data_IF_337242455823
#
_entry.id   IF_337242455823
#
_cell.length_a   1.000
_cell.length_b   1.000
_cell.length_c   1.000
_cell.angle_alpha   90.00
_cell.angle_beta   90.00
_cell.angle_gamma   90.00
#
_symmetry.space_group_name_H-M   'P 1'
#
loop_
_entity.id
_entity.type
_entity.pdbx_description
1 polymer ?
#
# COMPACT_ATOMS: atom_id res chain seq x y z
N UNK A 1 13.72 -1.67 -16.58
CA UNK A 1 13.63 -1.72 -14.94
C UNK A 1 12.61 -0.47 -14.08
N UNK A 2 11.93 -0.41 -13.33
CA UNK A 2 11.49 0.77 -12.92
C UNK A 2 12.15 0.83 -11.43
N UNK A 3 11.93 2.59 -11.24
CA UNK A 3 12.19 2.97 -9.83
C UNK A 3 11.09 3.95 -9.78
N UNK A 4 11.24 4.63 -8.59
CA UNK A 4 10.49 5.72 -7.74
C UNK A 4 11.32 7.07 -7.24
N UNK A 5 11.12 8.32 -7.75
CA UNK A 5 11.07 9.63 -7.65
C UNK A 5 10.58 10.43 -6.59
N UNK A 6 11.02 10.21 -5.54
CA UNK A 6 10.27 11.33 -4.63
C UNK A 6 10.74 12.91 -4.70
N UNK A 7 9.92 13.91 -5.32
CA UNK A 7 10.11 14.82 -5.26
C UNK A 7 9.87 16.13 -4.14
N UNK A 8 10.43 17.33 -4.01
CA UNK A 8 10.74 17.71 -3.05
C UNK A 8 9.16 18.36 -2.08
N UNK A 9 8.52 18.13 -2.74
CA UNK A 9 6.64 18.53 -2.32
C UNK A 9 6.22 16.91 -1.99
N UNK A 10 6.87 16.02 -2.31
CA UNK A 10 6.58 14.56 -1.51
C UNK A 10 5.84 13.49 -2.86
N UNK A 11 5.56 14.70 -3.98
CA UNK A 11 5.42 13.70 -5.37
C UNK A 11 6.21 12.72 -5.65
N UNK A 12 5.41 11.69 -6.14
CA UNK A 12 6.02 10.30 -6.46
C UNK A 12 6.01 9.76 -7.46
N UNK A 13 6.57 9.44 -8.13
CA UNK A 13 7.07 10.00 -9.79
C UNK A 13 7.42 8.53 -10.52
N UNK A 14 7.05 7.59 -11.00
CA UNK A 14 7.82 6.04 -11.61
C UNK A 14 8.49 6.54 -12.75
N UNK A 15 9.55 6.01 -12.67
CA UNK A 15 10.46 5.96 -13.60
C UNK A 15 10.89 4.78 -14.27
N UNK A 16 10.83 4.86 -15.50
CA UNK A 16 11.22 3.53 -16.29
C UNK A 16 13.01 3.83 -16.54
N UNK A 17 14.04 2.84 -15.95
CA UNK A 17 15.59 3.26 -16.26
C UNK A 17 15.85 2.56 -16.77
N UNK A 18 17.15 2.93 -17.63
CA UNK A 18 18.03 1.68 -18.43
C UNK A 18 18.77 1.31 -17.31
N UNK A 19 19.81 1.63 -16.27
CA UNK A 19 20.86 0.86 -15.61
C UNK A 19 20.61 1.85 -14.42
N UNK A 20 21.29 1.69 -13.06
CA UNK A 20 21.00 2.42 -11.74
C UNK A 20 22.55 3.11 -11.44
N UNK A 21 23.88 2.97 -12.72
CA UNK A 21 25.18 3.30 -12.13
C UNK A 21 25.02 5.08 -11.95
N UNK A 22 24.26 5.44 -12.42
CA UNK A 22 24.24 7.01 -12.06
C UNK A 22 22.90 7.88 -11.52
N UNK A 23 21.92 6.64 -10.35
CA UNK A 23 20.91 6.85 -9.62
C UNK A 23 21.09 8.45 -8.76
N UNK A 24 22.42 9.30 -8.94
CA UNK A 24 22.27 10.64 -8.37
C UNK A 24 21.35 11.21 -9.41
N UNK A 25 21.88 11.29 -10.55
CA UNK A 25 21.91 12.11 -11.72
C UNK A 25 20.30 11.85 -12.12
N UNK A 26 19.58 10.64 -12.36
CA UNK A 26 18.57 10.53 -12.57
C UNK A 26 17.10 11.45 -11.16
N UNK A 27 18.16 11.52 -10.11
CA UNK A 27 17.81 12.76 -9.09
C UNK A 27 17.90 14.07 -9.42
N UNK A 28 18.22 14.58 -10.43
CA UNK A 28 18.83 15.78 -10.98
C UNK A 28 19.69 16.55 -10.17
N UNK A 29 20.65 15.37 -9.31
CA UNK A 29 21.83 16.17 -9.16
C UNK A 29 23.20 15.89 -9.94
N UNK A 30 23.56 17.01 -10.06
CA UNK A 30 24.91 17.67 -10.91
C UNK A 30 25.92 16.61 -10.36
N UNK A 31 26.68 16.17 -9.25
CA UNK A 31 27.84 15.06 -9.02
C UNK A 31 26.91 13.91 -7.88
N UNK A 32 27.83 13.17 -7.50
CA UNK A 32 27.67 11.99 -6.41
C UNK A 32 27.68 11.97 -5.27
N UNK A 33 28.26 13.84 -4.85
CA UNK A 33 28.99 13.97 -3.74
C UNK A 33 27.61 13.70 -2.43
N UNK A 34 27.83 13.26 -2.20
CA UNK A 34 26.44 13.41 -1.06
C UNK A 34 25.32 12.50 -0.97
N UNK A 35 25.38 11.95 -2.33
CA UNK A 35 24.56 11.14 -2.37
C UNK A 35 24.81 9.63 -1.83
N UNK A 36 24.00 9.26 -0.94
CA UNK A 36 24.20 8.27 -0.47
C UNK A 36 22.75 7.36 0.01
N UNK A 37 23.03 5.71 0.50
CA UNK A 37 21.81 5.20 0.73
C UNK A 37 21.26 5.75 2.29
N UNK A 38 20.18 6.30 2.38
CA UNK A 38 19.90 6.84 3.18
C UNK A 38 18.66 5.97 4.67
N UNK A 39 18.30 5.04 3.90
CA UNK A 39 17.58 3.86 4.09
C UNK A 39 17.25 2.77 3.65
N UNK A 40 17.34 1.58 4.48
CA UNK A 40 16.99 0.29 4.15
C UNK A 40 15.53 -0.69 4.50
N UNK A 41 14.79 -0.61 3.68
CA UNK A 41 13.60 -1.85 4.11
C UNK A 41 13.49 -3.12 3.44
N UNK A 42 13.81 -4.03 3.66
CA UNK A 42 13.44 -5.39 3.83
C UNK A 42 14.43 -5.41 2.06
N UNK A 43 13.68 -5.34 1.37
CA UNK A 43 13.92 -5.40 -0.37
C UNK A 43 13.86 -4.33 -0.82
N UNK A 44 13.59 -3.02 0.01
CA UNK A 44 13.59 -1.97 -0.80
C UNK A 44 14.71 -1.07 -0.09
N UNK A 45 14.87 0.33 -1.23
CA UNK A 45 16.12 0.91 -0.44
C UNK A 45 16.19 2.40 -1.25
N UNK A 46 16.25 3.49 0.00
CA UNK A 46 15.81 4.92 -0.56
C UNK A 46 17.46 5.56 -0.70
N UNK A 47 17.60 6.44 -1.72
CA UNK A 47 18.67 7.36 -1.89
C UNK A 47 18.81 8.57 -1.96
N UNK A 48 19.84 9.25 -1.48
CA UNK A 48 19.49 10.59 -1.64
C UNK A 48 20.30 11.42 -0.94
N UNK A 49 20.01 12.42 -0.28
CA UNK A 49 21.26 13.74 0.14
C UNK A 49 20.29 13.46 1.78
N UNK A 50 21.35 13.71 2.95
CA UNK A 50 21.02 14.02 4.20
C UNK A 50 21.44 15.70 4.28
N UNK A 51 22.20 16.09 3.68
CA UNK A 51 22.94 18.03 3.46
C UNK A 51 22.34 18.64 2.55
N UNK A 52 22.32 19.51 2.88
CA UNK A 52 21.77 20.62 2.07
C UNK A 52 22.03 22.29 2.53
N UNK A 53 21.50 22.69 1.41
CA UNK A 53 21.03 25.03 2.56
C UNK A 53 19.80 24.35 2.93
N UNK A 54 19.68 25.05 4.29
CA UNK A 54 18.30 25.24 4.97
C UNK A 54 16.87 25.33 4.52
N UNK A 55 16.68 25.83 3.33
CA UNK A 55 16.00 27.05 2.72
C UNK A 55 15.36 25.75 1.55
N UNK A 56 16.12 24.63 1.53
CA UNK A 56 15.89 23.53 0.41
C UNK A 56 15.24 22.13 0.91
N UNK A 57 15.64 22.19 2.48
CA UNK A 57 14.86 21.22 2.72
C UNK A 57 13.65 20.44 2.52
N UNK A 58 13.29 19.43 2.23
CA UNK A 58 12.32 18.98 2.03
C UNK A 58 11.19 18.71 3.25
N UNK A 59 9.91 18.59 2.54
CA UNK A 59 9.20 19.13 3.34
C UNK A 59 8.26 17.64 4.12
N UNK A 60 7.88 16.77 3.33
CA UNK A 60 7.81 15.27 3.67
C UNK A 60 8.89 15.06 4.91
N UNK A 61 8.22 13.96 5.60
CA UNK A 61 8.98 13.20 6.67
C UNK A 61 8.74 11.83 6.62
N UNK A 62 9.55 11.22 6.67
CA UNK A 62 9.28 9.47 6.66
C UNK A 62 9.07 9.42 8.26
N UNK A 63 8.92 8.21 8.92
CA UNK A 63 8.78 8.03 10.21
C UNK A 63 10.24 8.23 11.08
N UNK A 64 11.52 8.51 10.09
CA UNK A 64 12.51 9.01 11.03
C UNK A 64 12.54 10.66 11.24
N UNK A 65 12.81 11.07 12.34
CA UNK A 65 13.29 12.76 11.83
C UNK A 65 14.19 13.06 11.24
N UNK A 66 14.82 12.11 10.34
CA UNK A 66 15.61 12.74 9.42
C UNK A 66 15.16 14.12 8.33
N UNK A 67 16.48 14.67 7.86
CA UNK A 67 16.28 15.47 7.11
C UNK A 67 16.72 15.34 5.15
N UNK A 68 15.81 15.28 4.39
CA UNK A 68 16.56 15.00 3.17
C UNK A 68 16.24 16.54 1.83
N UNK A 69 17.07 16.16 1.08
CA UNK A 69 17.30 17.18 0.41
C UNK A 69 17.41 16.72 -0.88
N UNK A 70 16.30 17.76 -1.59
CA UNK A 70 16.43 17.54 -3.19
C UNK A 70 15.61 15.95 -3.53
N UNK A 71 15.67 15.32 -4.90
CA UNK A 71 15.15 14.13 -4.95
C UNK A 71 14.96 13.16 -5.01
N UNK A 72 14.53 12.44 -3.65
CA UNK A 72 15.09 11.26 -3.63
C UNK A 72 14.71 10.00 -4.75
N UNK A 73 15.23 8.89 -4.29
CA UNK A 73 14.84 7.48 -5.43
C UNK A 73 14.94 6.54 -4.56
N UNK A 74 13.80 5.43 -5.11
CA UNK A 74 13.54 4.50 -3.94
C UNK A 74 13.51 3.32 -5.61
N UNK A 75 13.92 2.12 -4.80
CA UNK A 75 14.76 1.33 -5.49
C UNK A 75 14.00 -0.05 -5.18
N UNK A 76 13.90 -1.09 -5.80
CA UNK A 76 14.02 -2.50 -4.96
C UNK A 76 14.59 -3.29 -5.68
N UNK A 77 15.54 -4.33 -4.76
CA UNK A 77 16.56 -5.03 -5.00
C UNK A 77 16.06 -6.38 -5.78
N UNK A 78 17.13 -6.04 -6.73
CA UNK A 78 16.95 -6.82 -8.01
C UNK A 78 15.20 -7.20 -8.28
N UNK A 79 15.28 -5.91 -8.46
CA UNK A 79 13.60 -5.97 -9.61
C UNK A 79 12.96 -4.22 -9.81
N UNK A 80 11.61 -4.69 -10.26
CA UNK A 80 11.37 -3.07 -10.53
C UNK A 80 10.13 -2.98 -9.48
N UNK A 81 9.78 -1.73 -8.93
CA UNK A 81 9.17 -1.44 -8.18
C UNK A 81 7.63 -0.44 -9.81
N UNK A 82 6.62 -0.58 -8.67
CA UNK A 82 5.65 0.26 -8.53
C UNK A 82 5.02 0.64 -7.60
N UNK A 83 4.23 1.94 -7.73
CA UNK A 83 3.68 3.24 -7.28
C UNK A 83 2.90 2.54 -6.05
N UNK A 84 1.78 1.14 -6.54
CA UNK A 84 1.14 1.16 -5.68
C UNK A 84 1.66 0.14 -4.82
N UNK A 85 2.52 -0.79 -5.52
CA UNK A 85 3.10 -1.67 -4.09
C UNK A 85 4.25 -0.92 -3.61
N UNK A 86 4.79 -0.21 -3.72
CA UNK A 86 5.68 0.87 -2.72
C UNK A 86 4.34 1.61 -1.76
N UNK A 87 3.46 2.06 -2.29
CA UNK A 87 2.31 2.06 -1.07
C UNK A 87 1.73 0.92 -0.06
N UNK A 88 1.61 -0.09 -0.90
CA UNK A 88 0.87 -1.25 -0.04
C UNK A 88 2.11 -1.13 1.22
N UNK A 89 3.05 -1.76 1.10
CA UNK A 89 4.52 -1.73 1.81
C UNK A 89 4.48 -0.65 2.64
N UNK A 90 4.33 0.79 2.00
CA UNK A 90 4.78 1.54 3.35
C UNK A 90 3.61 1.70 4.37
N UNK A 91 2.57 1.32 3.84
CA UNK A 91 1.22 1.69 4.58
C UNK A 91 1.01 0.08 5.67
N UNK A 92 1.59 -0.78 4.85
CA UNK A 92 1.64 -1.75 5.99
C UNK A 92 2.93 -1.83 7.27
N UNK A 93 3.94 -1.22 6.78
CA UNK A 93 5.25 -0.81 7.81
C UNK A 93 4.99 -0.05 8.45
N UNK A 94 4.47 1.12 8.17
CA UNK A 94 3.67 2.28 9.44
C UNK A 94 2.17 1.86 10.02
N UNK A 95 1.15 1.07 9.59
CA UNK A 95 0.41 0.55 10.22
C UNK A 95 0.67 0.08 11.34
N UNK A 96 1.50 -0.76 11.47
CA UNK A 96 2.26 -1.03 12.96
C UNK A 96 1.78 -0.37 14.23
N UNK A 97 2.13 1.16 13.75
CA UNK A 97 1.86 2.57 14.35
C UNK A 97 0.56 3.28 13.94
N UNK A 98 -0.14 2.46 13.55
CA UNK A 98 -1.45 3.57 13.18
C UNK A 98 -2.60 2.54 12.95
N UNK A 99 -3.37 2.34 14.01
CA UNK A 99 -4.78 1.54 14.69
C UNK A 99 -5.82 2.59 13.00
N UNK A 100 -6.37 1.04 12.58
CA UNK A 100 -7.41 1.16 11.31
C UNK A 100 -8.07 2.42 11.14
N UNK A 101 -7.67 2.80 10.51
CA UNK A 101 -8.58 3.94 9.83
C UNK A 101 -9.19 4.02 8.04
N UNK A 102 -10.27 3.06 8.23
CA UNK A 102 -10.60 2.82 6.86
C UNK A 102 -10.05 3.48 5.44
N UNK A 103 -9.86 2.49 4.93
CA UNK A 103 -10.13 2.98 3.18
C UNK A 103 -11.27 2.54 2.79
N UNK A 104 -12.41 3.35 2.94
CA UNK A 104 -13.49 3.04 2.15
C UNK A 104 -13.16 2.92 0.66
N UNK A 105 -12.98 1.50 0.16
CA UNK A 105 -12.84 1.28 -1.25
C UNK A 105 -14.10 0.94 -1.65
N UNK A 106 -15.82 1.12 -2.53
CA UNK A 106 -16.26 0.01 -2.21
C UNK A 106 -16.08 -1.39 -2.78
N UNK A 107 -16.43 -1.87 -2.20
CA UNK A 107 -16.40 -3.41 -2.55
C UNK A 107 -16.99 -4.02 -1.49
N UNK A 108 -18.03 -4.99 -1.97
CA UNK A 108 -19.15 -6.09 -0.78
C UNK A 108 -18.80 -6.17 0.04
N UNK A 109 -19.52 -6.25 1.50
CA UNK A 109 -19.36 -6.49 2.33
C UNK A 109 -19.41 -8.18 2.19
N UNK A 110 -18.43 -9.09 2.60
CA UNK A 110 -18.47 -10.10 3.24
C UNK A 110 -18.73 -10.04 4.64
N UNK A 111 -19.60 -10.22 5.36
CA UNK A 111 -19.30 -10.29 7.08
C UNK A 111 -18.60 -11.83 7.39
N UNK A 112 -17.45 -11.50 8.12
CA UNK A 112 -16.64 -12.62 8.61
C UNK A 112 -17.22 -12.33 10.07
N UNK A 113 -18.27 -13.51 10.18
CA UNK A 113 -18.50 -13.80 11.78
C UNK A 113 -17.17 -13.59 12.62
N UNK A 114 -17.54 -13.27 13.41
CA UNK A 114 -15.87 -13.70 14.46
C UNK A 114 -16.64 -14.81 15.65
N UNK A 115 -15.97 -16.08 15.01
CA UNK A 115 -16.25 -17.21 15.80
C UNK A 115 -15.26 -16.94 17.09
N UNK A 116 -15.82 -16.23 18.40
CA UNK A 116 -15.14 -16.45 19.81
C UNK A 116 -15.65 -17.71 20.27
N UNK A 117 -14.88 -18.92 19.88
CA UNK A 117 -14.81 -20.36 20.94
C UNK A 117 -14.47 -20.13 22.41
N UNK A 118 -15.37 -19.78 23.15
CA UNK A 118 -14.32 -19.81 24.45
C UNK A 118 -15.25 -20.73 25.10
N UNK A 119 -14.42 -22.00 25.32
CA UNK A 119 -14.23 -22.93 26.40
C UNK A 119 -14.93 -22.92 27.59
N UNK A 120 -16.18 -23.03 28.10
CA UNK A 120 -16.67 -23.35 29.47
C UNK A 120 -17.67 -24.52 29.74
N UNK A 121 -17.19 -25.85 29.90
CA UNK A 121 -18.49 -26.59 30.53
C UNK A 121 -19.47 -26.69 31.48
N UNK A 122 -20.54 -27.01 31.08
CA UNK A 122 -21.51 -27.38 31.92
C UNK A 122 -22.84 -27.65 31.69
N UNK A 123 -23.53 -28.80 31.50
CA UNK A 123 -24.99 -29.20 32.31
C UNK A 123 -26.25 -29.40 30.94
N UNK A 124 -26.76 -30.46 30.64
CA UNK A 124 -27.69 -31.15 30.51
C UNK A 124 -28.84 -30.09 30.15
N UNK A 125 -29.51 -30.99 28.85
CA UNK A 125 -31.28 -31.03 29.34
C UNK A 125 -31.68 -31.24 27.81
N UNK A 126 -32.09 -32.11 26.89
CA UNK A 126 -32.87 -32.90 26.12
C UNK A 126 -33.92 -32.20 25.45
N UNK A 127 -34.14 -32.66 24.00
CA UNK A 127 -35.53 -32.82 23.46
C UNK A 127 -36.00 -31.40 22.58
N UNK A 128 -36.18 -31.38 21.79
CA UNK A 128 -37.03 -31.52 20.28
C UNK A 128 -37.00 -31.48 19.02
N UNK A 129 -37.76 -32.28 18.85
CA UNK A 129 -37.39 -32.42 17.24
C UNK A 129 -38.64 -31.53 16.25
N UNK A 130 -37.97 -30.74 15.57
CA UNK A 130 -39.09 -30.02 13.99
C UNK A 130 -38.27 -30.24 13.14
N UNK A 131 -38.66 -31.17 12.18
CA UNK A 131 -38.72 -31.37 10.92
C UNK A 131 -39.41 -30.26 10.12
N UNK A 132 -38.61 -29.27 8.95
CA UNK A 132 -40.20 -28.57 8.13
C UNK A 132 -39.46 -28.12 6.57
N UNK A 133 -39.68 -28.97 5.58
CA UNK A 133 -39.05 -28.48 4.17
C UNK A 133 -40.04 -26.99 3.79
N UNK A 134 -39.17 -26.46 2.77
CA UNK A 134 -39.84 -25.21 2.62
C UNK A 134 -39.54 -24.86 0.81
N UNK A 135 -39.56 -25.68 0.49
CA UNK A 135 -39.94 -25.23 -1.34
C UNK A 135 -39.14 -24.01 -1.90
N UNK A 136 -38.18 -24.78 -2.86
CA UNK A 136 -38.28 -23.46 -4.42
C UNK A 136 -39.02 -22.70 -5.01
N UNK A 137 -38.24 -21.11 -5.45
CA UNK A 137 -38.87 -20.34 -5.95
C UNK A 137 -38.60 -19.75 -6.84
N UNK A 138 -38.79 -20.42 -8.30
CA UNK A 138 -38.04 -20.14 -9.33
C UNK A 138 -38.51 -18.69 -9.38
N UNK A 139 -37.75 -17.58 -10.05
CA UNK A 139 -38.25 -16.37 -10.57
C UNK A 139 -37.19 -15.96 -12.04
N UNK A 140 -38.18 -16.44 -12.84
CA UNK A 140 -37.83 -15.63 -13.98
C UNK A 140 -38.06 -14.12 -14.18
N UNK A 141 -36.58 -13.74 -15.21
CA UNK A 141 -36.76 -12.35 -15.38
C UNK A 141 -36.53 -12.41 -17.16
N UNK A 142 -37.75 -11.77 -17.72
CA UNK A 142 -37.36 -11.33 -18.85
C UNK A 142 -37.03 -9.44 -18.42
N UNK A 143 -35.52 -9.42 -19.51
CA UNK A 143 -35.73 -8.17 -20.57
C UNK A 143 -35.78 -7.82 -21.77
N UNK A 144 -36.94 -7.00 -22.13
CA UNK A 144 -37.30 -6.70 -23.47
C UNK A 144 -36.12 -5.37 -24.11
N UNK A 145 -35.88 -6.00 -24.86
CA UNK A 145 -35.07 -5.01 -25.91
C UNK A 145 -35.53 -4.32 -26.68
N UNK A 146 -35.74 -3.01 -26.72
CA UNK A 146 -36.62 -2.21 -27.56
C UNK A 146 -35.02 -1.40 -28.14
N UNK A 147 -35.01 -1.13 -29.45
CA UNK A 147 -34.70 -0.79 -30.61
C UNK A 147 -35.26 0.44 -30.84
N UNK A 148 -34.87 1.77 -30.83
CA UNK A 148 -35.21 2.64 -31.45
C UNK A 148 -34.39 4.02 -31.76
N UNK A 149 -33.37 4.40 -32.76
CA UNK A 149 -33.57 4.81 -34.07
C UNK A 149 -32.26 4.68 -35.22
#
# INVERSE_FOLDING_TARGET
MQILLIEKDGNIIEKNVKSLEKMYSLCGYRTNKDFEQLCQWDTYELYGKRTGKKDKENQYKFSTNDKYYGTLCIIKKNDSISLDEWKLFYISKMKDSIVETAIATDSDTYEIESNTETDDADDNVDNHDTHYLGKRVDEELKYEEYEEE
#
